data_IF_147765079805
#
_entry.id   IF_147765079805
#
_cell.length_a   1.000
_cell.length_b   1.000
_cell.length_c   1.000
_cell.angle_alpha   90.00
_cell.angle_beta   90.00
_cell.angle_gamma   90.00
#
_symmetry.space_group_name_H-M   'P 1'
#
loop_
_entity.id
_entity.type
_entity.pdbx_description
1 polymer ?
#
# COMPACT_ATOMS: atom_id res chain seq x y z
N UNK A 1 -11.64 28.95 -17.71
CA UNK A 1 -11.57 27.89 -17.29
C UNK A 1 -10.52 27.26 -18.69
N UNK A 2 -9.01 26.53 -17.96
CA UNK A 2 -8.42 26.15 -19.18
C UNK A 2 -8.97 24.56 -19.62
N UNK A 3 -9.65 24.57 -20.86
CA UNK A 3 -10.04 23.59 -21.94
C UNK A 3 -8.80 22.74 -21.58
N UNK A 4 -8.70 21.35 -21.60
CA UNK A 4 -7.52 20.38 -21.63
C UNK A 4 -7.15 20.48 -23.34
N UNK A 5 -5.28 20.38 -22.96
CA UNK A 5 -5.32 20.72 -24.56
C UNK A 5 -5.73 19.53 -25.73
N UNK A 6 -5.57 18.55 -25.31
CA UNK A 6 -6.30 17.12 -26.44
C UNK A 6 -7.55 17.27 -26.58
N UNK A 7 -8.33 17.89 -25.73
CA UNK A 7 -9.81 18.03 -25.65
C UNK A 7 -9.91 19.30 -27.51
N UNK A 8 -8.87 20.20 -27.26
CA UNK A 8 -9.12 21.46 -28.22
C UNK A 8 -8.53 21.23 -29.79
N UNK A 9 -7.66 19.90 -29.58
CA UNK A 9 -7.05 18.65 -30.76
C UNK A 9 -8.07 18.20 -31.18
N UNK A 10 -8.96 17.54 -30.46
CA UNK A 10 -10.36 16.89 -30.39
C UNK A 10 -11.39 17.20 -31.22
N UNK A 11 -11.74 18.29 -30.85
CA UNK A 11 -13.01 19.21 -31.34
C UNK A 11 -12.43 19.68 -32.32
N UNK A 12 -10.99 20.67 -32.74
CA UNK A 12 -10.68 21.03 -33.93
C UNK A 12 -10.75 19.63 -35.39
N UNK A 13 -10.45 18.86 -34.61
CA UNK A 13 -10.75 17.68 -35.88
C UNK A 13 -12.07 17.35 -35.98
N UNK A 14 -12.87 17.08 -35.01
CA UNK A 14 -14.54 16.95 -34.91
C UNK A 14 -15.02 17.92 -36.21
N UNK A 15 -14.75 19.02 -35.26
CA UNK A 15 -15.62 20.40 -36.10
C UNK A 15 -14.80 20.45 -37.78
N UNK A 16 -13.88 19.87 -38.24
CA UNK A 16 -13.48 19.98 -39.53
C UNK A 16 -14.34 18.68 -40.67
N UNK A 17 -14.15 17.63 -39.74
CA UNK A 17 -14.94 16.43 -40.21
C UNK A 17 -16.48 16.57 -40.29
N UNK A 18 -17.21 17.70 -39.19
CA UNK A 18 -18.67 17.84 -39.68
C UNK A 18 -18.85 19.14 -40.75
N UNK A 19 -17.58 19.96 -40.68
CA UNK A 19 -17.72 20.93 -42.02
C UNK A 19 -17.54 19.97 -43.38
N UNK A 20 -17.19 19.38 -43.41
CA UNK A 20 -16.89 18.64 -44.68
C UNK A 20 -14.87 18.96 -45.36
N UNK A 21 -14.41 20.11 -44.03
CA UNK A 21 -13.39 20.06 -44.61
C UNK A 21 -11.94 18.50 -44.72
N UNK A 22 -12.67 17.62 -44.10
CA UNK A 22 -12.40 16.32 -44.18
C UNK A 22 -12.96 15.56 -44.05
N UNK A 23 -13.65 14.73 -45.43
CA UNK A 23 -14.55 13.52 -45.66
C UNK A 23 -13.91 12.03 -45.44
N UNK A 24 -14.52 11.18 -45.45
CA UNK A 24 -14.85 9.71 -45.35
C UNK A 24 -13.45 9.31 -46.03
N UNK A 25 -12.25 8.82 -45.83
CA UNK A 25 -11.38 8.34 -46.13
C UNK A 25 -10.55 9.12 -46.25
N UNK A 26 -10.12 10.26 -46.04
CA UNK A 26 -9.18 11.46 -45.91
C UNK A 26 -8.34 11.33 -44.96
N UNK A 27 -6.94 11.59 -45.17
CA UNK A 27 -6.08 11.30 -44.32
C UNK A 27 -5.89 12.57 -43.40
N UNK A 28 -6.13 12.08 -41.87
CA UNK A 28 -6.10 12.79 -40.48
C UNK A 28 -4.65 13.94 -40.34
N UNK A 29 -4.53 14.43 -39.80
CA UNK A 29 -3.05 14.88 -39.99
C UNK A 29 -2.59 13.66 -38.42
N UNK A 30 -0.95 14.11 -39.14
CA UNK A 30 -0.36 12.82 -37.49
C UNK A 30 -0.11 13.62 -36.15
N UNK A 31 0.00 12.12 -35.51
CA UNK A 31 0.28 12.56 -34.01
C UNK A 31 1.43 14.15 -33.83
N UNK A 32 2.71 13.99 -34.69
CA UNK A 32 3.62 14.96 -34.94
C UNK A 32 2.88 16.23 -35.70
N UNK A 33 2.33 16.15 -36.53
CA UNK A 33 1.73 17.56 -36.97
C UNK A 33 0.85 18.52 -36.05
N UNK A 34 0.18 17.66 -35.96
CA UNK A 34 -0.91 18.36 -34.83
C UNK A 34 -0.25 18.76 -33.10
N UNK A 35 0.78 17.85 -33.22
CA UNK A 35 1.64 18.64 -31.99
C UNK A 35 2.21 19.55 -31.63
N UNK A 36 2.55 19.92 -33.79
CA UNK A 36 3.41 20.84 -34.21
C UNK A 36 2.72 22.03 -33.91
N UNK A 37 1.75 21.73 -34.49
CA UNK A 37 0.44 23.08 -34.82
C UNK A 37 -0.18 23.44 -33.69
N UNK A 38 -0.56 22.53 -32.55
CA UNK A 38 -1.48 23.03 -31.11
C UNK A 38 0.08 23.80 -30.13
N UNK A 39 1.21 23.08 -30.64
CA UNK A 39 2.20 23.41 -29.46
C UNK A 39 2.08 22.03 -28.09
N UNK A 40 1.90 21.67 -28.23
CA UNK A 40 1.81 20.73 -27.63
C UNK A 40 2.50 19.10 -27.48
N UNK A 41 3.01 18.78 -26.07
CA UNK A 41 3.53 17.27 -27.02
C UNK A 41 2.60 16.27 -27.64
N UNK A 42 3.71 15.16 -28.20
CA UNK A 42 3.13 14.35 -28.91
C UNK A 42 2.21 13.18 -28.19
N UNK A 43 2.21 12.75 -26.75
CA UNK A 43 1.46 12.05 -25.72
C UNK A 43 0.02 12.78 -25.92
N UNK A 44 -0.30 14.00 -25.76
CA UNK A 44 -1.38 15.21 -26.04
C UNK A 44 -2.16 15.08 -27.22
N UNK A 45 -1.81 14.74 -28.56
CA UNK A 45 -2.01 14.67 -29.68
C UNK A 45 -2.52 13.33 -30.08
N UNK A 46 -1.41 12.43 -29.41
CA UNK A 46 -1.86 10.94 -29.33
C UNK A 46 -3.18 10.95 -28.72
N UNK A 47 -3.65 11.62 -27.60
CA UNK A 47 -4.92 10.88 -26.47
C UNK A 47 -5.85 11.18 -27.52
N UNK A 48 -5.72 12.91 -28.43
CA UNK A 48 -7.15 12.76 -29.02
C UNK A 48 -7.22 12.36 -29.85
N UNK A 49 -6.31 11.66 -30.93
CA UNK A 49 -6.75 10.63 -32.33
C UNK A 49 -7.15 9.18 -31.23
N UNK A 50 -6.56 8.63 -30.18
CA UNK A 50 -7.40 7.52 -29.46
C UNK A 50 -8.69 7.97 -29.67
N UNK A 51 -9.16 8.77 -28.94
CA UNK A 51 -10.84 9.35 -28.37
C UNK A 51 -11.38 9.18 -29.88
N UNK A 52 -10.66 10.05 -31.21
CA UNK A 52 -11.80 10.23 -32.43
C UNK A 52 -11.76 8.65 -33.17
N UNK A 53 -10.62 7.53 -32.50
CA UNK A 53 -10.65 6.22 -32.88
C UNK A 53 -11.54 5.49 -32.28
N UNK A 54 -11.41 5.79 -30.87
CA UNK A 54 -12.75 4.36 -30.17
C UNK A 54 -14.11 4.96 -30.24
N UNK A 55 -14.41 6.56 -30.77
CA UNK A 55 -15.79 6.84 -31.09
C UNK A 55 -16.12 6.35 -32.17
N UNK A 56 -15.20 5.84 -33.22
CA UNK A 56 -15.26 5.27 -35.04
C UNK A 56 -15.40 6.50 -35.85
N UNK A 57 -14.43 7.30 -35.21
CA UNK A 57 -14.78 8.55 -36.25
C UNK A 57 -13.47 8.78 -37.34
N UNK A 58 -12.51 8.22 -36.77
CA UNK A 58 -11.12 7.85 -37.59
C UNK A 58 -10.68 6.41 -37.06
N UNK A 59 -10.13 5.90 -38.66
CA UNK A 59 -9.41 4.62 -38.49
C UNK A 59 -8.05 4.96 -37.94
N UNK A 60 -7.14 3.96 -37.81
CA UNK A 60 -5.60 3.89 -37.93
C UNK A 60 -5.37 2.47 -38.36
N UNK A 61 -4.58 2.95 -39.07
CA UNK A 61 -3.85 1.80 -40.23
C UNK A 61 -2.50 1.68 -39.64
N UNK A 62 -2.46 0.39 -39.38
CA UNK A 62 -0.66 0.69 -39.18
C UNK A 62 0.32 0.92 -39.79
N UNK A 63 1.91 1.55 -39.81
CA UNK A 63 2.29 2.04 -41.18
C UNK A 63 1.70 3.21 -42.13
N UNK A 64 0.30 3.15 -41.87
CA UNK A 64 -0.20 4.19 -43.05
C UNK A 64 -1.01 5.62 -42.20
N UNK A 65 -1.04 5.67 -40.99
CA UNK A 65 -1.80 6.97 -40.63
C UNK A 65 -2.78 6.34 -40.20
N UNK A 66 -3.25 7.44 -40.07
CA UNK A 66 -4.94 7.70 -39.12
C UNK A 66 -5.75 8.27 -40.42
N UNK A 67 -7.02 7.67 -40.49
CA UNK A 67 -8.02 8.09 -41.99
C UNK A 67 -9.21 8.33 -41.55
N UNK A 68 -10.37 9.50 -41.66
CA UNK A 68 -11.43 9.26 -41.34
C UNK A 68 -12.15 8.15 -41.93
N UNK A 69 -12.83 7.51 -40.48
CA UNK A 69 -13.77 6.48 -40.86
C UNK A 69 -14.97 6.62 -42.64
N UNK A 70 -15.12 5.20 -43.31
CA UNK A 70 -15.67 5.10 -44.09
C UNK A 70 -16.88 5.16 -43.87
N UNK A 71 -17.34 4.90 -42.66
CA UNK A 71 -18.66 4.31 -41.67
C UNK A 71 -18.91 5.62 -40.66
N UNK A 72 -19.25 6.82 -40.94
CA UNK A 72 -19.17 8.07 -39.67
C UNK A 72 -20.28 7.27 -39.07
N UNK A 73 -20.61 7.48 -37.56
CA UNK A 73 -21.09 7.63 -36.27
C UNK A 73 -22.19 9.38 -36.90
N UNK A 74 -23.13 9.20 -36.59
CA UNK A 74 -24.04 10.58 -36.09
C UNK A 74 -23.38 11.51 -35.53
N UNK A 75 -22.94 12.32 -36.35
CA UNK A 75 -21.61 12.98 -35.62
C UNK A 75 -22.18 14.49 -34.80
N UNK A 76 -23.83 14.63 -34.83
CA UNK A 76 -24.87 15.48 -34.69
C UNK A 76 -25.08 14.50 -33.37
N UNK A 77 -24.87 13.79 -32.91
CA UNK A 77 -24.93 12.87 -31.85
C UNK A 77 -23.40 12.83 -30.86
N UNK A 78 -22.19 13.09 -31.38
CA UNK A 78 -21.23 13.42 -30.72
C UNK A 78 -21.20 14.78 -29.99
N UNK A 79 -21.12 15.13 -29.15
CA UNK A 79 -21.07 16.15 -28.41
C UNK A 79 -19.83 16.43 -28.22
N UNK A 80 -19.39 18.29 -28.85
CA UNK A 80 -18.21 18.19 -28.28
C UNK A 80 -17.88 17.85 -27.08
N UNK A 81 -16.55 17.34 -26.81
CA UNK A 81 -15.96 17.12 -25.27
C UNK A 81 -16.52 18.61 -24.34
N UNK A 82 -17.38 18.08 -23.57
CA UNK A 82 -17.87 19.49 -22.86
C UNK A 82 -17.01 19.07 -21.35
N UNK A 83 -16.60 19.89 -20.65
CA UNK A 83 -16.08 19.74 -19.05
C UNK A 83 -16.64 18.97 -17.64
N UNK A 84 -17.99 19.52 -18.38
CA UNK A 84 -18.96 19.58 -18.00
C UNK A 84 -20.35 18.75 -18.45
N UNK A 85 -19.94 18.15 -19.91
CA UNK A 85 -21.40 17.22 -20.47
C UNK A 85 -21.57 15.71 -19.35
N UNK A 86 -23.06 15.75 -19.51
CA UNK A 86 -23.49 14.38 -18.64
C UNK A 86 -23.51 13.42 -20.45
N UNK A 87 -23.20 12.16 -20.42
CA UNK A 87 -23.38 11.25 -21.31
C UNK A 87 -24.76 10.35 -20.71
N UNK A 88 -25.85 11.16 -21.56
CA UNK A 88 -27.31 10.13 -21.48
C UNK A 88 -26.90 8.86 -22.56
N UNK A 89 -26.84 8.10 -22.11
CA UNK A 89 -27.28 6.54 -22.98
C UNK A 89 -28.94 6.52 -22.82
N UNK A 90 -29.19 6.31 -24.04
CA UNK A 90 -30.70 5.85 -24.22
C UNK A 90 -31.00 4.18 -24.15
N UNK A 91 -31.63 3.74 -22.96
CA UNK A 91 -32.45 2.75 -23.48
C UNK A 91 -32.61 1.36 -22.14
N UNK A 92 -32.92 1.48 -21.38
CA UNK A 92 -33.07 0.60 -20.01
C UNK A 92 -33.83 1.38 -18.94
N UNK A 93 -35.16 1.22 -18.98
CA UNK A 93 -35.95 1.76 -18.11
C UNK A 93 -35.41 1.02 -16.65
N UNK A 94 -36.24 1.67 -15.38
CA UNK A 94 -35.85 1.46 -13.92
C UNK A 94 -34.37 1.05 -13.31
N UNK A 95 -33.88 2.07 -12.82
CA UNK A 95 -32.70 2.11 -11.87
C UNK A 95 -32.68 4.13 -11.27
N UNK A 96 -32.81 3.98 -10.38
CA UNK A 96 -32.70 5.65 -10.06
C UNK A 96 -31.01 5.99 -10.51
N UNK A 97 -31.27 7.38 -11.35
CA UNK A 97 -29.97 8.26 -11.62
C UNK A 97 -29.03 8.65 -10.32
N UNK A 98 -28.18 7.79 -10.58
CA UNK A 98 -26.85 8.45 -9.47
C UNK A 98 -25.93 9.17 -10.67
N UNK A 99 -25.84 10.51 -10.09
CA UNK A 99 -24.91 11.60 -10.92
C UNK A 99 -23.67 10.55 -11.25
N UNK A 100 -22.83 9.97 -12.14
CA UNK A 100 -21.92 8.86 -12.50
C UNK A 100 -20.55 10.75 -12.20
N UNK A 101 -19.99 10.76 -11.04
CA UNK A 101 -18.48 11.20 -11.17
C UNK A 101 -17.72 10.06 -11.59
N UNK A 102 -16.86 10.35 -12.67
CA UNK A 102 -16.05 9.63 -12.98
C UNK A 102 -15.39 8.53 -12.13
N UNK A 103 -15.41 7.28 -12.30
CA UNK A 103 -14.80 6.11 -11.78
C UNK A 103 -13.79 6.37 -11.01
N UNK A 104 -13.16 6.26 -9.95
CA UNK A 104 -11.79 6.72 -9.16
C UNK A 104 -11.53 5.64 -9.99
N UNK A 105 -9.93 5.25 -8.96
CA UNK A 105 -8.86 4.21 -9.60
C UNK A 105 -7.68 4.51 -8.48
N UNK A 106 -8.23 3.24 -7.88
CA UNK A 106 -6.74 3.33 -6.31
C UNK A 106 -5.75 2.60 -6.81
N UNK A 107 -4.64 2.82 -6.53
CA UNK A 107 -3.46 1.53 -6.95
C UNK A 107 -2.66 1.53 -5.08
N UNK A 108 -2.64 -0.13 -4.76
CA UNK A 108 -2.41 -0.68 -3.64
C UNK A 108 -1.07 -1.56 -3.84
N UNK A 109 0.02 -0.80 -3.71
CA UNK A 109 1.31 -0.75 -3.70
C UNK A 109 2.08 -1.27 -2.48
N UNK A 110 2.19 -2.63 -1.90
CA UNK A 110 2.32 -3.26 -0.64
C UNK A 110 3.72 -4.45 -0.81
N UNK A 111 4.45 -4.67 -0.16
CA UNK A 111 5.45 -5.92 0.06
C UNK A 111 5.47 -6.96 -0.16
N UNK A 112 4.55 -7.96 0.47
CA UNK A 112 3.83 -8.78 0.91
C UNK A 112 2.68 -8.84 1.49
N UNK A 113 1.82 -10.25 1.38
CA UNK A 113 0.51 -10.31 2.76
C UNK A 113 1.24 -11.88 3.02
N UNK A 114 0.19 -12.12 4.41
CA UNK A 114 0.20 -13.66 4.68
C UNK A 114 -0.82 -13.67 5.62
N UNK A 115 -2.04 -14.76 6.27
CA UNK A 115 -2.63 -14.96 6.99
C UNK A 115 -2.17 -13.96 8.09
N UNK A 116 -1.47 -13.87 9.13
CA UNK A 116 -0.83 -13.14 9.77
C UNK A 116 -1.06 -11.77 9.63
N UNK A 117 -0.77 -11.45 8.68
CA UNK A 117 -0.83 -9.88 8.48
C UNK A 117 -0.85 -9.65 7.20
N UNK A 118 -1.37 -8.59 6.77
CA UNK A 118 -1.50 -7.80 5.34
C UNK A 118 -2.42 -7.93 4.34
N UNK A 119 -3.47 -9.53 4.89
CA UNK A 119 -4.69 -9.86 4.22
C UNK A 119 -5.90 -8.89 4.51
N UNK A 120 -6.11 -8.62 5.43
CA UNK A 120 -6.86 -7.60 5.84
C UNK A 120 -7.09 -6.02 5.66
N UNK A 121 -5.72 -5.51 5.39
CA UNK A 121 -5.34 -4.56 4.77
C UNK A 121 -5.50 -4.38 3.59
N UNK A 122 -5.36 -5.34 2.60
CA UNK A 122 -6.51 -5.63 1.27
C UNK A 122 -7.98 -5.88 1.06
N UNK A 123 -8.15 -6.16 2.40
CA UNK A 123 -9.72 -6.36 2.72
C UNK A 123 -10.28 -4.84 2.73
N UNK A 124 -9.83 -4.30 3.83
CA UNK A 124 -10.29 -2.78 4.67
C UNK A 124 -9.76 -1.72 3.22
N UNK A 125 -9.16 -2.08 2.36
CA UNK A 125 -8.64 -1.10 1.12
C UNK A 125 -9.90 -0.99 0.28
N UNK A 126 -9.77 -2.66 0.01
CA UNK A 126 -11.16 -3.03 -0.91
C UNK A 126 -12.36 -2.47 -0.80
N UNK A 127 -12.65 -2.97 0.63
CA UNK A 127 -14.20 -2.44 1.19
C UNK A 127 -14.70 -1.29 1.31
N UNK A 128 -13.68 -0.21 1.00
CA UNK A 128 -13.93 1.13 0.96
C UNK A 128 -14.10 1.55 -0.48
N UNK A 129 -13.03 0.90 -1.39
CA UNK A 129 -13.18 1.13 -2.27
C UNK A 129 -14.87 0.91 -3.11
N UNK A 130 -14.92 -0.41 -3.13
CA UNK A 130 -16.26 -1.09 -3.24
C UNK A 130 -17.58 0.41 -3.12
N UNK A 131 -17.27 0.30 -1.56
CA UNK A 131 -18.55 1.38 -0.86
C UNK A 131 -18.66 2.93 -1.59
N UNK A 132 -17.56 3.48 -2.30
CA UNK A 132 -17.59 4.60 -2.79
C UNK A 132 -17.44 4.69 -4.80
N UNK A 133 -17.75 3.04 -5.09
CA UNK A 133 -17.69 2.81 -6.72
C UNK A 133 -16.27 2.86 -7.00
N UNK A 134 -15.13 3.29 -6.60
CA UNK A 134 -13.94 3.14 -6.92
C UNK A 134 -13.27 1.92 -7.60
N UNK A 135 -12.24 1.60 -8.15
CA UNK A 135 -11.66 0.21 -8.61
C UNK A 135 -10.24 0.25 -7.83
N UNK A 136 -9.69 -0.80 -7.39
CA UNK A 136 -8.47 -1.18 -6.81
C UNK A 136 -7.28 -1.83 -7.54
N UNK A 137 -6.32 -1.46 -8.07
CA UNK A 137 -5.05 -2.04 -8.40
C UNK A 137 -4.02 -2.73 -7.38
N UNK A 138 -3.91 -3.77 -7.64
CA UNK A 138 -2.66 -4.69 -6.59
C UNK A 138 -1.47 -4.91 -6.98
N UNK A 139 -0.12 -4.23 -6.39
CA UNK A 139 0.97 -4.78 -6.57
C UNK A 139 1.96 -4.95 -5.81
N UNK A 140 2.66 -6.55 -5.98
CA UNK A 140 3.16 -6.91 -5.02
C UNK A 140 4.81 -6.29 -5.16
N UNK A 141 5.24 -5.86 -4.51
CA UNK A 141 6.59 -5.60 -4.86
C UNK A 141 8.37 -6.52 -4.15
N UNK A 142 7.58 -7.32 -3.09
CA UNK A 142 9.10 -8.43 -2.52
C UNK A 142 9.68 -8.00 -2.00
N UNK A 143 9.36 -6.33 -1.49
CA UNK A 143 10.51 -5.78 -0.66
C UNK A 143 11.57 -5.50 -0.98
N UNK A 144 11.21 -5.18 -2.45
CA UNK A 144 12.13 -4.47 -3.76
C UNK A 144 11.98 -3.23 -4.18
N UNK A 145 12.48 -2.64 -3.99
CA UNK A 145 12.77 -0.84 -4.56
C UNK A 145 12.78 -0.83 -5.59
N UNK A 146 13.36 -1.45 -6.01
CA UNK A 146 12.92 -0.85 -7.92
C UNK A 146 11.56 -1.12 -8.25
N UNK A 147 10.91 -2.55 -7.70
CA UNK A 147 9.49 -2.81 -8.37
C UNK A 147 8.66 -1.71 -7.72
N UNK A 148 9.18 -1.19 -6.44
CA UNK A 148 8.27 -0.35 -5.81
C UNK A 148 8.12 1.05 -6.47
N UNK A 149 9.34 1.37 -7.17
CA UNK A 149 9.56 2.70 -8.22
C UNK A 149 8.68 2.55 -9.52
N UNK A 150 9.34 1.16 -9.87
CA UNK A 150 8.47 0.98 -11.41
C UNK A 150 7.01 0.62 -11.05
N UNK A 151 6.46 0.11 -9.45
CA UNK A 151 4.70 0.32 -9.65
C UNK A 151 4.22 1.46 -9.66
N UNK A 152 5.17 2.61 -9.16
CA UNK A 152 4.53 4.20 -8.67
C UNK A 152 4.62 4.57 -10.48
N UNK A 153 5.43 4.18 -10.84
CA UNK A 153 5.60 4.90 -12.27
C UNK A 153 4.57 4.35 -13.36
N UNK A 154 4.30 3.02 -13.25
CA UNK A 154 3.46 2.49 -14.15
C UNK A 154 1.49 3.06 -13.68
N UNK A 155 1.45 3.11 -12.22
CA UNK A 155 0.19 3.66 -12.14
C UNK A 155 0.05 4.97 -11.88
N UNK A 156 1.06 5.52 -11.80
CA UNK A 156 0.81 7.09 -12.56
C UNK A 156 0.77 7.25 -14.26
N UNK A 157 0.62 6.17 -14.94
CA UNK A 157 0.98 6.54 -16.34
C UNK A 157 -0.15 5.59 -16.69
N UNK A 158 -0.54 4.76 -16.35
CA UNK A 158 -2.20 4.33 -16.21
C UNK A 158 -3.39 5.21 -15.82
N UNK A 159 -2.66 6.58 -14.82
CA UNK A 159 -3.72 7.30 -14.99
C UNK A 159 -4.75 7.26 -13.36
N UNK A 160 -4.08 6.53 -12.70
CA UNK A 160 -4.70 6.11 -11.42
C UNK A 160 -5.24 7.16 -10.62
N UNK A 161 -6.28 7.66 -9.63
CA UNK A 161 -6.53 8.64 -8.77
C UNK A 161 -5.55 8.83 -7.76
N UNK A 162 -5.19 7.90 -7.09
CA UNK A 162 -4.75 7.75 -5.94
C UNK A 162 -3.75 6.47 -5.57
N UNK A 163 -2.94 7.06 -4.93
CA UNK A 163 -1.71 5.19 -3.92
C UNK A 163 -1.78 5.25 -2.89
N UNK A 164 -2.30 4.04 -2.06
CA UNK A 164 -1.59 3.53 -1.15
C UNK A 164 -0.62 3.20 -1.45
N UNK A 165 0.48 3.23 -0.25
CA UNK A 165 2.07 2.47 -0.44
C UNK A 165 1.98 1.91 0.92
N UNK A 166 2.28 0.48 1.12
CA UNK A 166 2.72 -0.18 2.51
C UNK A 166 4.53 -0.18 2.04
N UNK A 167 5.47 0.97 2.10
CA UNK A 167 6.62 0.83 2.09
C UNK A 167 7.44 0.16 1.98
N UNK A 168 8.54 -0.48 1.51
CA UNK A 168 9.55 -1.49 1.87
C UNK A 168 10.22 -1.30 2.93
N UNK A 169 10.74 -2.40 3.36
CA UNK A 169 11.76 -2.82 4.46
C UNK A 169 12.53 -1.63 4.34
N UNK A 170 13.03 -0.90 5.10
CA UNK A 170 14.60 0.29 5.24
C UNK A 170 14.06 0.88 4.46
N UNK A 171 14.25 2.39 5.48
CA UNK A 171 14.35 3.78 4.89
C UNK A 171 15.09 4.11 3.35
N UNK A 172 14.15 3.62 2.04
CA UNK A 172 14.94 4.76 1.28
C UNK A 172 13.77 5.50 0.91
N UNK A 173 14.96 6.77 0.24
CA UNK A 173 14.18 7.90 -0.11
C UNK A 173 13.55 7.46 -1.71
N UNK A 174 12.44 6.79 -1.64
CA UNK A 174 12.25 6.38 -2.76
C UNK A 174 11.88 8.00 -4.23
N UNK A 175 11.96 7.97 -5.20
CA UNK A 175 12.43 9.45 -5.65
C UNK A 175 11.04 9.63 -6.35
N UNK A 176 10.00 8.40 -6.90
CA UNK A 176 8.89 8.49 -7.59
C UNK A 176 8.38 8.86 -6.50
N UNK A 177 7.88 8.36 -4.84
CA UNK A 177 6.81 8.51 -3.99
C UNK A 177 7.66 10.46 -3.41
N UNK A 178 8.79 10.62 -3.40
CA UNK A 178 9.29 11.92 -2.99
C UNK A 178 8.75 13.02 -4.04
N UNK A 179 8.61 13.07 -5.53
CA UNK A 179 8.27 13.19 -6.13
C UNK A 179 6.87 13.34 -6.72
N UNK A 180 5.74 12.10 -6.23
CA UNK A 180 4.53 12.25 -6.10
C UNK A 180 3.80 13.28 -5.10
N UNK A 181 4.81 13.70 -3.49
CA UNK A 181 4.55 14.77 -2.89
C UNK A 181 4.95 15.25 -2.93
N UNK A 182 5.97 16.15 -3.96
CA UNK A 182 6.12 17.45 -4.18
C UNK A 182 4.98 17.67 -5.53
N UNK A 183 4.48 17.01 -6.25
CA UNK A 183 3.30 16.88 -6.82
C UNK A 183 2.01 17.59 -6.57
N UNK A 184 2.05 17.44 -5.19
CA UNK A 184 0.89 16.75 -4.28
C UNK A 184 -0.42 16.24 -4.69
N UNK A 185 0.21 14.83 -4.98
CA UNK A 185 -0.46 13.06 -5.78
C UNK A 185 -1.44 13.22 -4.50
N UNK A 186 -2.36 12.64 -5.09
CA UNK A 186 -3.32 11.68 -3.97
C UNK A 186 -2.38 10.56 -3.32
N UNK A 187 -1.43 10.56 -2.48
CA UNK A 187 -0.82 9.16 -1.79
C UNK A 187 -1.02 9.35 -0.16
N UNK A 188 -1.03 8.15 0.40
CA UNK A 188 -1.48 7.90 1.97
C UNK A 188 -0.39 6.66 1.89
N UNK A 189 0.28 6.75 3.28
CA UNK A 189 1.39 5.69 3.58
C UNK A 189 -0.01 4.57 4.71
N UNK A 190 0.83 3.50 4.59
CA UNK A 190 -0.11 2.30 5.46
C UNK A 190 0.76 1.61 6.12
N UNK A 191 0.38 1.22 7.16
CA UNK A 191 1.68 0.32 8.53
C UNK A 191 2.90 1.65 8.54
N UNK A 192 3.60 2.03 7.70
CA UNK A 192 5.20 2.30 8.13
C UNK A 192 4.90 3.87 8.10
N UNK A 193 5.51 4.78 8.41
CA UNK A 193 5.45 6.53 8.03
C UNK A 193 7.09 6.36 7.25
N UNK A 194 7.47 7.53 6.85
CA UNK A 194 9.03 7.75 6.47
C UNK A 194 9.14 9.05 7.12
N UNK A 195 9.93 8.63 7.72
CA UNK A 195 10.59 10.25 8.20
C UNK A 195 11.58 11.49 7.36
N UNK A 196 10.85 11.94 7.18
CA UNK A 196 10.98 13.55 6.52
C UNK A 196 10.43 13.83 5.53
N UNK A 197 9.05 12.84 4.71
CA UNK A 197 8.39 12.68 3.53
C UNK A 197 7.36 13.13 4.14
N UNK A 198 6.37 14.42 3.94
CA UNK A 198 5.29 14.94 4.42
C UNK A 198 3.86 14.42 3.59
N UNK A 199 4.06 13.09 3.80
CA UNK A 199 2.62 12.42 3.48
C UNK A 199 1.99 12.27 4.75
N UNK A 200 0.29 11.46 4.61
CA UNK A 200 -0.19 11.16 5.42
C UNK A 200 -0.06 9.51 5.67
N UNK A 201 0.24 9.28 6.99
CA UNK A 201 0.51 7.77 7.37
C UNK A 201 -0.50 7.58 8.22
N UNK A 202 -1.31 6.09 8.10
CA UNK A 202 -2.13 5.02 8.44
C UNK A 202 -1.35 3.92 9.11
N UNK A 203 -1.30 3.59 10.68
CA UNK A 203 -0.46 2.77 11.62
C UNK A 203 -0.82 2.60 12.69
N UNK A 204 -0.24 1.20 13.35
CA UNK A 204 -0.54 1.27 14.83
C UNK A 204 0.53 1.97 15.46
N UNK A 205 0.15 2.62 17.06
CA UNK A 205 1.07 3.23 17.38
C UNK A 205 2.25 1.47 18.26
N UNK A 206 3.03 1.59 17.28
CA UNK A 206 4.16 0.46 17.37
C UNK A 206 4.71 0.65 18.89
N UNK A 207 4.90 1.93 19.21
CA UNK A 207 6.18 2.42 20.49
C UNK A 207 4.72 1.78 21.55
N UNK A 208 3.55 2.72 21.89
CA UNK A 208 2.81 2.25 22.78
C UNK A 208 3.08 0.57 23.01
N UNK A 209 2.46 -0.16 21.89
CA UNK A 209 1.74 -1.99 22.15
C UNK A 209 3.24 -2.44 22.31
N UNK A 210 4.85 -2.26 21.78
CA UNK A 210 5.76 -2.59 22.27
C UNK A 210 5.70 -2.45 23.86
N UNK A 211 5.73 -1.67 24.52
CA UNK A 211 5.80 -0.74 25.50
C UNK A 211 4.32 -1.69 26.48
N UNK A 212 3.71 -1.86 26.02
CA UNK A 212 2.18 -2.77 26.70
C UNK A 212 2.52 -4.35 26.97
N UNK A 213 3.33 -4.43 25.65
CA UNK A 213 3.76 -6.12 25.86
C UNK A 213 4.81 -6.41 26.98
N UNK A 214 5.67 -5.65 26.77
CA UNK A 214 6.95 -5.75 27.99
C UNK A 214 6.15 -5.54 29.14
N UNK A 215 6.05 -4.86 29.37
CA UNK A 215 5.62 -3.96 31.24
C UNK A 215 4.22 -5.15 31.47
N UNK A 216 3.82 -5.57 30.54
CA UNK A 216 3.16 -7.18 30.97
C UNK A 216 3.65 -8.35 31.47
N UNK A 217 4.95 -8.48 30.68
CA UNK A 217 6.21 -9.51 31.08
C UNK A 217 6.70 -9.19 32.23
N UNK A 218 6.74 -7.89 32.47
CA UNK A 218 7.48 -7.12 33.58
C UNK A 218 7.27 -7.42 34.76
N UNK A 219 5.34 -7.11 34.94
CA UNK A 219 4.40 -7.39 35.72
C UNK A 219 4.48 -8.68 36.52
N UNK A 220 4.58 -9.59 35.44
CA UNK A 220 4.40 -11.15 35.89
C UNK A 220 5.85 -11.79 36.79
N UNK A 221 6.50 -10.56 36.53
CA UNK A 221 7.89 -10.79 37.62
C UNK A 221 9.33 -11.40 36.32
N UNK A 222 9.06 -11.30 34.79
CA UNK A 222 10.05 -11.12 33.88
C UNK A 222 11.09 -10.25 34.19
N UNK A 223 11.78 -9.64 34.42
CA UNK A 223 13.36 -9.05 34.22
C UNK A 223 13.93 -9.32 33.61
N UNK A 224 14.56 -10.41 33.17
CA UNK A 224 15.37 -10.71 31.84
C UNK A 224 14.93 -11.01 30.61
N UNK A 225 14.57 -10.43 29.80
CA UNK A 225 13.58 -10.25 28.81
C UNK A 225 14.35 -10.08 27.48
N UNK A 226 14.16 -11.08 26.20
CA UNK A 226 14.84 -10.82 25.03
C UNK A 226 14.10 -10.08 24.15
N UNK A 227 14.68 -8.91 23.59
CA UNK A 227 13.65 -9.02 22.16
C UNK A 227 14.53 -9.41 20.59
N UNK A 228 13.18 -9.51 20.11
CA UNK A 228 14.35 -10.51 18.64
C UNK A 228 13.47 -10.16 17.34
N UNK A 229 14.10 -9.61 16.20
CA UNK A 229 13.39 -8.91 15.33
C UNK A 229 14.48 -9.49 13.60
N UNK A 230 13.42 -8.99 13.13
CA UNK A 230 14.34 -8.66 11.45
C UNK A 230 15.44 -7.19 11.65
N UNK A 231 15.74 -7.26 10.41
CA UNK A 231 17.09 -5.97 10.75
C UNK A 231 15.90 -4.43 10.93
N UNK A 232 16.36 -3.59 11.98
CA UNK A 232 15.68 -2.59 12.18
C UNK A 232 15.97 -1.18 11.46
N UNK A 233 17.35 -0.96 11.02
CA UNK A 233 17.41 -0.08 9.85
C UNK A 233 16.35 0.57 9.35
N UNK A 234 16.16 1.84 9.36
CA UNK A 234 15.45 2.39 9.21
C UNK A 234 13.53 1.90 8.50
N UNK A 235 13.50 1.15 9.46
CA UNK A 235 11.82 0.40 9.78
C UNK A 235 11.55 0.97 11.27
N UNK A 236 10.43 2.16 10.45
CA UNK A 236 9.79 2.77 11.59
C UNK A 236 9.03 2.46 12.06
N UNK A 237 8.57 1.23 12.27
CA UNK A 237 7.58 0.14 12.94
C UNK A 237 8.54 -0.91 13.65
N UNK A 238 9.76 -1.32 13.19
CA UNK A 238 10.48 -2.33 14.11
C UNK A 238 11.21 -1.30 15.41
N UNK A 239 11.75 0.06 14.55
CA UNK A 239 12.60 1.13 15.04
C UNK A 239 11.18 1.21 16.89
N UNK A 240 10.24 1.72 16.26
CA UNK A 240 9.22 1.79 17.11
C UNK A 240 9.06 0.79 18.33
N UNK A 241 9.15 -0.24 17.95
CA UNK A 241 9.03 -1.53 18.89
C UNK A 241 10.06 -1.64 19.69
N UNK A 242 11.45 -1.45 19.31
CA UNK A 242 12.54 -1.09 20.36
C UNK A 242 12.74 -0.31 21.20
N UNK A 243 11.86 0.95 21.06
CA UNK A 243 12.30 2.14 21.30
C UNK A 243 10.61 2.30 22.77
N UNK A 244 9.81 1.30 22.29
CA UNK A 244 8.60 0.78 23.46
C UNK A 244 9.05 -0.41 24.42
N UNK A 245 9.68 -1.11 23.49
CA UNK A 245 10.57 -2.33 24.49
C UNK A 245 11.62 -1.50 25.45
N UNK A 246 12.38 -0.47 25.10
CA UNK A 246 13.44 -0.42 25.94
C UNK A 246 12.41 0.65 26.95
N UNK A 247 11.25 1.40 26.58
CA UNK A 247 10.67 2.26 27.55
C UNK A 247 10.20 1.41 28.41
N UNK A 248 9.52 0.28 28.34
CA UNK A 248 9.17 -0.35 29.64
C UNK A 248 10.39 -0.91 30.70
N UNK A 249 11.52 -0.96 30.37
CA UNK A 249 12.49 -1.07 31.27
C UNK A 249 13.13 -0.06 32.09
N UNK A 250 13.14 1.12 31.27
CA UNK A 250 13.05 2.30 31.95
C UNK A 250 11.51 2.78 32.97
N UNK A 251 11.06 2.75 33.21
CA UNK A 251 9.85 2.93 33.66
C UNK A 251 9.51 2.09 34.77
N UNK A 252 10.48 0.81 34.58
CA UNK A 252 10.25 -0.25 36.02
C UNK A 252 11.70 0.19 36.94
N UNK A 253 12.62 0.83 36.53
CA UNK A 253 13.66 1.06 36.80
C UNK A 253 14.86 -0.10 36.71
N UNK A 254 14.47 -0.94 35.67
CA UNK A 254 14.97 -1.81 35.19
C UNK A 254 16.37 -1.71 33.97
N UNK A 255 17.61 -2.01 33.90
CA UNK A 255 18.61 -2.41 33.60
C UNK A 255 18.37 -3.48 32.03
N UNK A 256 18.58 -2.70 30.91
CA UNK A 256 18.37 -3.29 29.80
C UNK A 256 19.87 -3.83 29.25
N UNK A 257 20.58 -4.94 29.62
CA UNK A 257 21.52 -5.04 28.71
C UNK A 257 21.72 -5.27 27.58
N UNK A 258 22.93 -4.73 26.83
CA UNK A 258 22.97 -4.68 24.72
C UNK A 258 22.93 -6.11 24.14
N UNK A 259 23.13 -6.97 25.47
CA UNK A 259 23.17 -8.13 24.59
C UNK A 259 21.29 -9.50 24.69
N UNK A 260 20.77 -8.40 25.51
CA UNK A 260 19.29 -9.04 24.98
C UNK A 260 18.24 -8.76 23.92
N UNK A 261 19.19 -7.89 22.97
CA UNK A 261 18.43 -7.38 21.50
C UNK A 261 19.04 -8.39 20.42
N UNK A 262 18.63 -8.77 19.69
CA UNK A 262 18.78 -9.66 18.29
C UNK A 262 18.00 -9.07 17.38
N UNK A 263 18.45 -8.17 16.18
CA UNK A 263 17.62 -7.86 15.06
C UNK A 263 18.57 -8.41 13.82
N UNK A 264 18.74 -9.80 13.63
CA UNK A 264 19.00 -9.77 12.41
C UNK A 264 18.89 -11.11 11.81
N UNK A 265 17.35 -11.66 12.13
CA UNK A 265 16.47 -12.39 11.32
C UNK A 265 16.29 -12.30 9.93
N UNK A 266 15.75 -13.07 9.05
CA UNK A 266 15.60 -12.86 7.31
C UNK A 266 14.50 -13.56 7.11
N UNK A 267 14.05 -14.52 7.78
CA UNK A 267 12.76 -15.38 7.68
C UNK A 267 11.30 -14.52 7.59
N UNK A 268 11.43 -13.42 8.08
CA UNK A 268 10.14 -12.61 8.06
C UNK A 268 9.52 -11.66 7.04
N UNK A 269 11.15 -11.47 6.44
CA UNK A 269 11.07 -10.77 4.99
C UNK A 269 10.20 -11.51 3.60
N UNK A 270 9.49 -10.70 3.03
CA UNK A 270 8.88 -11.27 1.90
C UNK A 270 9.58 -12.06 1.07
N UNK A 271 8.40 -13.41 0.71
CA UNK A 271 9.39 -14.61 -0.01
C UNK A 271 10.53 -15.26 1.09
N UNK A 272 10.99 -14.96 2.12
CA UNK A 272 12.37 -15.54 2.82
C UNK A 272 11.08 -16.72 3.93
N UNK A 273 10.37 -16.60 4.08
CA UNK A 273 10.01 -17.73 5.14
C UNK A 273 10.18 -18.93 4.58
N UNK A 274 11.28 -19.37 3.96
CA UNK A 274 11.45 -20.97 3.63
C UNK A 274 12.26 -21.90 4.82
N UNK A 275 12.52 -22.76 3.76
CA UNK A 275 12.77 -24.04 4.82
C UNK A 275 14.35 -23.98 5.09
N UNK A 276 15.11 -23.35 4.33
CA UNK A 276 16.80 -22.62 4.76
C UNK A 276 16.93 -21.84 5.39
N UNK A 277 16.02 -20.53 4.74
CA UNK A 277 16.12 -19.71 6.04
C UNK A 277 15.81 -19.67 7.56
N UNK A 278 14.62 -20.54 7.60
CA UNK A 278 14.13 -20.81 8.66
C UNK A 278 15.31 -21.67 9.49
N UNK A 279 15.91 -22.67 8.96
CA UNK A 279 17.05 -23.87 9.88
C UNK A 279 17.87 -22.55 10.39
N UNK A 280 18.12 -21.47 9.78
CA UNK A 280 19.72 -20.81 9.91
C UNK A 280 19.26 -19.97 11.04
N UNK A 281 17.73 -19.18 10.87
CA UNK A 281 17.18 -18.28 12.19
C UNK A 281 17.12 -19.04 13.26
N UNK A 282 16.37 -20.45 13.39
CA UNK A 282 16.40 -21.16 14.35
C UNK A 282 17.53 -21.64 14.94
N UNK A 283 18.93 -21.68 14.27
CA UNK A 283 20.37 -21.89 15.48
C UNK A 283 21.08 -20.42 15.34
N UNK A 284 20.37 -19.80 14.96
CA UNK A 284 20.79 -18.41 15.27
C UNK A 284 20.33 -17.83 16.75
N UNK A 285 18.98 -18.29 16.68
CA UNK A 285 18.11 -17.90 17.77
C UNK A 285 18.58 -19.12 19.14
N UNK A 286 18.75 -20.23 18.85
CA UNK A 286 19.54 -21.50 19.83
C UNK A 286 20.72 -21.03 20.56
N UNK A 287 21.78 -20.16 19.66
CA UNK A 287 22.85 -19.72 19.83
C UNK A 287 22.77 -18.57 20.69
N UNK A 288 21.78 -17.37 20.52
CA UNK A 288 21.59 -16.57 21.35
C UNK A 288 21.03 -16.73 22.69
N UNK A 289 19.67 -17.81 22.87
CA UNK A 289 19.98 -18.49 24.14
C UNK A 289 20.26 -19.10 24.59
N UNK A 290 21.75 -19.59 24.30
CA UNK A 290 22.52 -20.81 24.92
C UNK A 290 23.38 -19.31 25.76
N UNK A 291 23.95 -18.51 24.59
CA UNK A 291 24.95 -17.10 24.69
C UNK A 291 24.18 -16.16 26.56
N UNK A 292 22.66 -15.98 26.35
CA UNK A 292 21.63 -15.42 27.30
C UNK A 292 20.98 -16.77 28.09
N UNK A 293 21.44 -17.97 28.98
CA UNK A 293 20.56 -18.52 29.34
C UNK A 293 19.41 -18.17 30.71
N UNK A 294 20.06 -16.60 31.06
CA UNK A 294 19.24 -15.96 31.97
C UNK A 294 17.94 -15.18 31.68
N UNK A 295 17.73 -15.44 30.24
CA UNK A 295 16.50 -14.95 29.78
C UNK A 295 15.12 -15.61 30.06
N UNK A 296 14.00 -14.97 30.01
CA UNK A 296 13.11 -16.23 30.54
C UNK A 296 11.47 -15.99 30.07
N UNK A 297 11.91 -14.75 29.13
CA UNK A 297 10.79 -14.01 28.36
C UNK A 297 11.07 -13.26 26.92
N UNK A 298 10.32 -13.57 25.74
CA UNK A 298 10.83 -12.95 24.53
C UNK A 298 9.80 -11.94 24.24
N UNK A 299 9.96 -10.79 23.78
CA UNK A 299 9.43 -9.97 22.60
C UNK A 299 9.63 -10.12 21.33
N UNK A 300 9.17 -10.97 20.90
CA UNK A 300 9.32 -10.74 19.28
C UNK A 300 8.69 -10.12 18.01
N UNK A 301 8.92 -9.39 17.51
CA UNK A 301 8.60 -8.22 16.54
C UNK A 301 7.02 -8.67 15.66
N UNK A 302 7.42 -9.85 15.38
CA UNK A 302 6.70 -10.28 14.19
C UNK A 302 6.12 -11.73 14.55
N UNK A 303 4.94 -12.41 14.18
CA UNK A 303 4.43 -13.82 14.30
C UNK A 303 5.05 -14.66 13.61
N UNK A 304 5.94 -14.77 12.30
CA UNK A 304 6.81 -15.57 11.92
C UNK A 304 8.10 -15.99 12.57
N UNK A 305 8.49 -14.49 13.05
CA UNK A 305 9.68 -15.20 14.01
C UNK A 305 9.11 -15.60 15.17
N UNK A 306 8.13 -15.50 15.72
CA UNK A 306 7.69 -15.68 16.98
C UNK A 306 7.39 -17.59 16.87
N UNK A 307 7.30 -17.92 15.85
CA UNK A 307 7.70 -19.22 15.55
C UNK A 307 9.02 -20.01 15.32
N UNK A 308 9.79 -19.24 14.97
CA UNK A 308 11.21 -19.85 14.98
C UNK A 308 11.59 -19.10 16.69
N UNK A 309 11.18 -18.38 17.21
CA UNK A 309 12.05 -18.33 18.47
C UNK A 309 10.82 -19.90 19.39
N UNK A 310 9.59 -19.98 19.38
CA UNK A 310 9.41 -21.14 19.72
C UNK A 310 9.90 -22.25 19.76
N UNK A 311 10.43 -22.61 18.52
CA UNK A 311 10.82 -23.93 17.81
C UNK A 311 12.39 -23.74 18.15
N UNK A 312 13.39 -23.25 18.66
CA UNK A 312 14.50 -23.26 18.98
C UNK A 312 13.97 -23.74 20.32
N UNK A 313 13.52 -22.51 21.36
CA UNK A 313 13.41 -23.50 22.80
C UNK A 313 12.92 -24.63 22.79
N UNK A 314 11.93 -25.06 22.25
CA UNK A 314 11.88 -26.48 21.86
C UNK A 314 12.90 -27.45 21.61
N UNK A 315 13.58 -26.99 20.91
CA UNK A 315 14.97 -27.36 20.86
C UNK A 315 15.65 -27.71 21.79
N UNK A 316 16.07 -26.45 22.47
CA UNK A 316 16.55 -26.51 23.65
C UNK A 316 16.25 -27.55 25.14
N UNK A 317 14.83 -27.98 24.88
CA UNK A 317 14.65 -28.75 25.46
C UNK A 317 13.27 -27.69 27.26
N UNK A 318 13.30 -26.44 26.46
CA UNK A 318 12.30 -25.26 27.21
C UNK A 318 10.92 -25.17 26.80
N UNK A 319 10.35 -25.39 28.02
CA UNK A 319 8.75 -25.88 27.99
C UNK A 319 8.20 -23.96 28.14
N UNK A 320 7.16 -23.96 27.42
CA UNK A 320 6.60 -22.45 26.75
C UNK A 320 5.29 -22.76 27.54
N UNK A 321 4.53 -22.27 28.71
CA UNK A 321 5.01 -21.12 28.96
C UNK A 321 6.10 -21.64 30.03
N UNK A 322 6.30 -22.35 30.49
CA UNK A 322 6.60 -23.03 32.00
C UNK A 322 8.37 -22.47 32.45
N UNK A 323 8.96 -22.49 31.33
CA UNK A 323 10.62 -21.96 31.58
C UNK A 323 10.62 -20.60 30.65
N UNK A 324 9.94 -20.52 29.43
CA UNK A 324 9.98 -19.40 28.97
C UNK A 324 8.89 -18.78 28.44
N UNK A 325 8.37 -17.34 28.10
CA UNK A 325 7.31 -17.18 27.65
C UNK A 325 7.68 -16.20 26.27
N UNK A 326 7.01 -16.06 25.25
CA UNK A 326 6.61 -14.99 24.19
C UNK A 326 5.58 -14.62 23.82
N UNK A 327 5.75 -13.20 23.55
CA UNK A 327 4.47 -12.72 23.31
C UNK A 327 5.65 -11.71 21.85
N UNK A 328 4.66 -11.40 21.09
CA UNK A 328 4.58 -11.25 19.49
C UNK A 328 3.66 -9.66 19.23
N UNK A 329 3.99 -9.05 17.91
CA UNK A 329 3.06 -8.75 17.09
C UNK A 329 2.40 -9.72 16.56
N UNK A 330 0.99 -9.39 15.87
CA UNK A 330 0.60 -9.97 14.95
C UNK A 330 0.24 -11.68 15.13
N UNK A 331 -0.62 -12.40 14.55
CA UNK A 331 -1.24 -13.45 14.58
C UNK A 331 -2.34 -13.79 13.14
N UNK A 332 -2.54 -15.26 12.89
CA UNK A 332 -3.56 -15.49 11.99
C UNK A 332 -4.27 -15.59 12.66
N UNK A 333 -5.48 -15.30 11.65
CA UNK A 333 -7.29 -15.57 12.92
C UNK A 333 -7.31 -16.81 13.05
N UNK A 334 -7.58 -17.30 14.86
CA UNK A 334 -7.86 -18.52 14.77
C UNK A 334 -9.81 -18.58 15.97
N UNK A 335 -10.34 -19.07 14.29
CA UNK A 335 -11.92 -18.98 14.63
C UNK A 335 -12.36 -19.45 16.27
N UNK A 336 -11.77 -20.21 16.57
CA UNK A 336 -11.93 -20.88 18.13
C UNK A 336 -11.07 -20.62 19.20
N UNK A 337 -10.36 -19.17 18.90
CA UNK A 337 -9.61 -18.82 20.37
C UNK A 337 -8.44 -19.16 20.91
N UNK A 338 -7.79 -20.06 19.98
CA UNK A 338 -7.09 -20.90 20.98
C UNK A 338 -5.59 -20.10 19.84
N UNK A 339 -5.03 -18.85 20.43
CA UNK A 339 -3.88 -18.09 19.55
C UNK A 339 -2.92 -19.28 20.46
N UNK A 340 -2.00 -19.34 19.70
CA UNK A 340 -0.31 -19.88 20.05
C UNK A 340 0.03 -19.17 20.81
N UNK A 341 0.15 -17.41 20.34
CA UNK A 341 1.03 -16.59 21.05
C UNK A 341 0.44 -15.59 21.65
N UNK A 342 0.52 -14.97 22.70
CA UNK A 342 -0.28 -13.49 23.37
C UNK A 342 0.52 -12.67 22.19
N UNK A 343 -0.33 -11.44 21.83
CA UNK A 343 -0.07 -10.88 20.74
C UNK A 343 -0.45 -9.48 20.80
N UNK A 344 0.42 -8.22 20.27
CA UNK A 344 -0.68 -7.46 19.57
C UNK A 344 -1.07 -7.67 18.40
N UNK A 345 -2.68 -7.67 18.74
CA UNK A 345 -3.61 -7.17 17.22
C UNK A 345 -3.72 -5.83 16.58
N UNK A 346 -3.57 -6.05 15.24
CA UNK A 346 -3.45 -4.34 14.56
C UNK A 346 -4.81 -4.40 13.96
N UNK A 347 -5.27 -3.44 14.25
CA UNK A 347 -6.98 -3.43 13.49
C UNK A 347 -6.33 -2.91 11.70
N UNK A 348 -5.74 -3.82 11.09
CA UNK A 348 -5.54 -4.12 8.92
C UNK A 348 -6.50 -3.51 9.01
N UNK A 349 -7.95 -4.23 8.99
CA UNK A 349 -9.79 -3.82 8.09
C UNK A 349 -9.25 -1.92 8.42
N UNK A 350 -9.60 -1.16 9.36
CA UNK A 350 -9.70 -0.55 10.22
C UNK A 350 -8.52 0.82 9.56
N UNK A 351 -7.07 0.40 9.35
CA UNK A 351 -6.13 1.05 8.58
C UNK A 351 -6.53 0.80 7.22
N UNK A 352 -6.79 -0.02 6.29
CA UNK A 352 -7.09 0.01 4.96
C UNK A 352 -7.84 0.99 4.53
N UNK A 353 -9.26 1.05 5.14
CA UNK A 353 -10.43 2.00 5.23
C UNK A 353 -9.94 3.35 5.10
N UNK A 354 -9.56 3.31 6.39
CA UNK A 354 -8.94 5.05 7.10
C UNK A 354 -7.65 5.40 5.40
N UNK A 355 -6.79 4.67 5.03
CA UNK A 355 -6.49 5.05 4.07
C UNK A 355 -6.66 5.62 2.71
N UNK A 356 -8.35 4.51 2.24
CA UNK A 356 -8.58 5.39 1.20
C UNK A 356 -9.59 6.78 1.56
N UNK A 357 -9.84 6.17 3.15
CA UNK A 357 -10.68 7.75 3.39
C UNK A 357 -9.72 8.92 3.52
N UNK A 358 -8.96 8.87 3.79
CA UNK A 358 -7.97 10.00 3.72
C UNK A 358 -7.18 10.12 2.05
N UNK A 359 -7.21 9.08 1.40
CA UNK A 359 -7.41 9.52 0.04
C UNK A 359 -8.72 10.76 -1.03
N UNK A 360 -10.09 10.15 -0.32
CA UNK A 360 -11.32 10.65 -0.52
C UNK A 360 -10.87 12.30 -0.07
N UNK A 361 -10.73 12.60 0.65
CA UNK A 361 -10.22 13.91 1.43
C UNK A 361 -9.21 14.67 0.52
N UNK A 362 -8.19 14.08 0.36
CA UNK A 362 -7.02 14.59 -0.78
C UNK A 362 -7.94 15.08 -2.10
N UNK A 363 -8.63 14.07 -2.54
CA UNK A 363 -9.39 14.41 -3.86
C UNK A 363 -10.04 15.59 -3.66
N UNK A 364 -10.96 15.94 -2.43
CA UNK A 364 -11.43 16.92 -1.82
C UNK A 364 -10.99 18.83 -2.10
N UNK A 365 -9.82 18.20 -1.57
CA UNK A 365 -8.93 19.27 -1.41
C UNK A 365 -8.85 19.55 -0.09
N UNK A 366 -9.05 18.92 0.55
CA UNK A 366 -8.81 19.08 1.93
C UNK A 366 -7.81 18.93 2.63
N UNK A 367 -7.58 19.47 4.29
CA UNK A 367 -6.27 19.04 4.91
C UNK A 367 -6.20 17.54 5.52
N UNK A 368 -5.14 16.78 5.36
CA UNK A 368 -4.75 15.82 6.24
C UNK A 368 -4.24 15.40 7.62
N UNK A 369 -4.26 14.97 8.67
CA UNK A 369 -3.76 14.64 9.55
C UNK A 369 -2.15 13.83 8.84
N UNK A 370 -1.28 13.80 9.27
CA UNK A 370 0.08 13.87 8.91
C UNK A 370 0.03 12.13 9.45
N UNK A 371 -0.55 11.93 10.62
CA UNK A 371 0.16 10.96 11.62
C UNK A 371 -1.92 10.38 11.74
N UNK A 372 -1.83 8.87 11.30
CA UNK A 372 -3.42 8.51 12.02
C UNK A 372 -3.36 7.14 12.16
N UNK A 373 -2.94 7.22 13.82
CA UNK A 373 -3.06 5.76 14.30
C UNK A 373 -4.00 5.30 14.52
N UNK A 374 -4.21 3.82 14.68
CA UNK A 374 -5.44 3.11 14.68
C UNK A 374 -5.43 2.25 15.68
N UNK A 375 -6.05 2.02 16.67
CA UNK A 375 -6.57 1.83 18.21
C UNK A 375 -5.83 -0.16 17.46
N UNK A 376 -5.25 -0.67 18.59
CA UNK A 376 -4.74 -2.12 18.80
C UNK A 376 -5.46 -2.59 19.76
N UNK A 377 -5.59 -4.21 19.87
CA UNK A 377 -5.66 -4.65 20.85
C UNK A 377 -4.20 -6.18 21.22
N UNK A 378 -4.53 -6.27 22.61
CA UNK A 378 -3.74 -7.31 22.92
C UNK A 378 -4.51 -8.46 23.39
N UNK A 379 -4.31 -9.79 22.65
CA UNK A 379 -5.18 -10.82 22.59
C UNK A 379 -4.17 -11.71 23.43
N UNK A 380 -4.47 -12.62 24.28
CA UNK A 380 -4.02 -13.25 25.65
C UNK A 380 -4.01 -15.08 25.08
N UNK A 381 -2.59 -15.29 24.47
CA UNK A 381 -2.41 -17.28 24.32
C UNK A 381 -1.79 -17.74 25.12
N UNK A 382 -1.75 -19.20 24.78
CA UNK A 382 -1.40 -20.07 25.56
C UNK A 382 0.31 -19.71 25.20
N UNK A 383 1.71 -18.79 25.31
CA UNK A 383 2.61 -18.75 25.09
C UNK A 383 2.93 -17.77 26.37
N UNK A 384 2.13 -17.38 27.35
CA UNK A 384 2.20 -16.38 28.50
C UNK A 384 1.20 -17.51 29.43
N UNK A 385 1.65 -16.34 30.97
CA UNK A 385 0.76 -17.34 31.83
C UNK A 385 -0.01 -16.08 32.64
#
# INVERSE_FOLDING_TARGET
>A
MNVPLYERIYNHLLEKIKNGELTSGDRVPSEKELADHFNVSRITSKKALELLALQKVIERVQGKGSFVSQNLPDLDSLKPLDPNGDQEEDGAKNAPARSASPMKTIAFILPDFADSYGLRLIHGVEERCSQIGARMFIKLTYDNREEEEEAIRSFIHLGVDGIVIFPVHGEHYNPELVRLVLDKFPVVLIDRYLKGIATAAVYTDNRQAAFELTDRLIQRGHTQIGFISAPADNTSTIEDRIIGFTMAFAKRGLSLPPGHMMTNLYSSLPRSFESRNISVDIETVRRFVEGNPHLTAFVVAEYNLALIVHQALISLGKRIPEDCQIVCFDSPDEPFGNHRFTHVRQDEFAMGRKAVELLEKLWDGEEVQMHNIIPYRIIEGSSTR
#
